data_IF_787830152100
#
_entry.id   IF_787830152100
#
_cell.length_a   1.000
_cell.length_b   1.000
_cell.length_c   1.000
_cell.angle_alpha   90.00
_cell.angle_beta   90.00
_cell.angle_gamma   90.00
#
_symmetry.space_group_name_H-M   'P 1'
#
loop_
_entity.id
_entity.type
_entity.pdbx_description
1 polymer ?
#
# COMPACT_ATOMS: atom_id res chain seq x y z
N UNK A 1 49.75 -52.08 -43.61
CA UNK A 1 48.24 -51.49 -44.06
C UNK A 1 47.17 -50.94 -43.34
N UNK A 2 46.91 -50.01 -44.02
CA UNK A 2 45.70 -48.74 -43.67
C UNK A 2 44.92 -48.73 -42.22
N UNK A 3 45.14 -48.30 -41.61
CA UNK A 3 43.90 -47.98 -40.76
C UNK A 3 43.40 -46.42 -40.64
N UNK A 4 42.58 -46.07 -41.42
CA UNK A 4 42.01 -44.50 -41.42
C UNK A 4 40.87 -44.69 -40.61
N UNK A 5 40.41 -43.51 -40.17
CA UNK A 5 39.37 -42.61 -39.96
C UNK A 5 38.69 -43.28 -38.96
N UNK A 6 38.17 -42.76 -38.07
CA UNK A 6 36.86 -42.42 -36.88
C UNK A 6 37.08 -41.46 -36.24
N UNK A 7 37.06 -40.38 -36.61
CA UNK A 7 37.37 -39.03 -35.55
C UNK A 7 36.61 -37.78 -36.12
N UNK A 8 35.23 -37.86 -36.31
CA UNK A 8 34.45 -36.41 -36.37
C UNK A 8 32.87 -36.64 -36.20
N UNK A 9 32.83 -36.83 -34.93
CA UNK A 9 31.09 -36.97 -34.85
C UNK A 9 30.57 -36.42 -33.25
N UNK A 10 31.31 -35.78 -32.57
CA UNK A 10 30.96 -34.81 -30.98
C UNK A 10 31.31 -33.68 -30.99
N UNK A 11 30.74 -32.68 -31.51
CA UNK A 11 30.91 -31.72 -31.24
C UNK A 11 29.27 -30.47 -31.63
N UNK A 12 28.28 -31.09 -31.75
CA UNK A 12 26.97 -30.72 -32.20
C UNK A 12 26.14 -30.34 -30.95
N UNK A 13 26.28 -31.45 -29.61
CA UNK A 13 25.04 -31.20 -28.68
C UNK A 13 24.70 -30.61 -27.68
N UNK A 14 25.94 -29.19 -27.46
CA UNK A 14 25.90 -28.51 -26.25
C UNK A 14 25.45 -26.81 -26.37
N UNK A 15 24.81 -26.83 -27.15
CA UNK A 15 24.13 -24.93 -27.40
C UNK A 15 23.15 -24.90 -27.54
N UNK A 16 21.95 -25.70 -26.96
CA UNK A 16 20.67 -25.75 -26.86
C UNK A 16 19.87 -25.93 -25.29
N UNK A 17 20.56 -25.25 -24.45
CA UNK A 17 19.42 -25.28 -22.80
C UNK A 17 20.18 -24.07 -22.30
N UNK A 18 20.13 -23.27 -23.01
CA UNK A 18 20.54 -21.89 -22.14
C UNK A 18 19.67 -20.28 -22.71
N UNK A 19 18.31 -21.12 -22.86
CA UNK A 19 17.46 -20.07 -23.26
C UNK A 19 15.65 -20.15 -22.96
N UNK A 20 15.85 -20.58 -21.36
CA UNK A 20 14.49 -20.49 -20.86
C UNK A 20 14.28 -19.84 -19.48
N UNK A 21 15.07 -18.78 -18.94
CA UNK A 21 14.50 -18.52 -17.75
C UNK A 21 14.27 -16.91 -18.21
N UNK A 22 13.79 -16.56 -18.54
CA UNK A 22 13.33 -14.83 -19.09
C UNK A 22 11.91 -14.64 -19.45
N UNK A 23 10.84 -15.29 -18.79
CA UNK A 23 9.55 -15.25 -19.46
C UNK A 23 8.32 -14.98 -18.19
N UNK A 24 8.75 -14.54 -17.01
CA UNK A 24 8.18 -14.42 -15.91
C UNK A 24 8.46 -12.88 -14.99
N UNK A 25 8.81 -12.64 -15.34
CA UNK A 25 9.02 -10.54 -14.67
C UNK A 25 8.26 -10.29 -15.35
N UNK A 26 7.12 -10.27 -14.42
CA UNK A 26 5.91 -9.07 -14.81
C UNK A 26 6.88 -7.12 -15.16
N UNK A 27 6.46 -6.95 -16.07
CA UNK A 27 7.55 -5.49 -16.20
C UNK A 27 6.93 -4.51 -15.26
N UNK A 28 8.34 -4.49 -14.21
CA UNK A 28 7.88 -3.23 -13.01
C UNK A 28 6.88 -2.22 -13.49
N UNK A 29 7.52 -1.06 -14.66
CA UNK A 29 7.01 0.03 -15.39
C UNK A 29 5.01 -0.22 -15.54
N UNK A 30 4.95 -2.18 -15.89
CA UNK A 30 3.54 -2.14 -16.24
C UNK A 30 3.01 -2.35 -14.61
N UNK A 31 3.56 -2.47 -13.51
CA UNK A 31 3.01 -2.98 -12.76
C UNK A 31 3.00 -1.63 -11.32
N UNK A 32 3.76 -0.89 -11.99
CA UNK A 32 3.90 1.01 -11.07
C UNK A 32 2.62 1.29 -12.18
N UNK A 33 2.35 1.74 -13.10
CA UNK A 33 1.19 2.11 -13.97
C UNK A 33 0.26 1.63 -13.76
N UNK A 34 -0.40 -0.17 -13.22
CA UNK A 34 -1.32 -0.21 -12.62
C UNK A 34 -2.26 0.26 -11.53
N UNK A 35 -1.06 0.39 -10.49
CA UNK A 35 -1.09 0.78 -9.10
C UNK A 35 -1.54 2.21 -9.23
N UNK A 36 -0.30 3.34 -10.17
CA UNK A 36 -0.60 4.54 -10.30
C UNK A 36 -2.11 5.03 -10.96
N UNK A 37 -2.48 3.83 -11.91
CA UNK A 37 -4.00 4.66 -12.62
C UNK A 37 -5.14 4.67 -11.28
N UNK A 38 -4.90 4.58 -10.28
CA UNK A 38 -6.09 4.46 -8.77
C UNK A 38 -5.05 5.36 -7.88
N UNK A 39 -3.87 5.29 -7.43
CA UNK A 39 -3.02 5.59 -6.32
C UNK A 39 -1.91 6.91 -7.44
N UNK A 40 -2.59 7.71 -7.96
CA UNK A 40 -2.16 8.58 -8.73
C UNK A 40 -0.66 8.58 -8.98
N UNK A 41 0.37 9.64 -9.79
CA UNK A 41 1.80 9.30 -10.22
C UNK A 41 2.70 9.00 -8.70
N UNK A 42 3.22 8.55 -8.53
CA UNK A 42 4.22 7.84 -7.85
C UNK A 42 3.75 7.61 -6.11
N UNK A 43 2.16 6.99 -6.52
CA UNK A 43 1.69 6.35 -5.60
C UNK A 43 0.84 7.49 -4.62
N UNK A 44 1.37 9.03 -5.30
CA UNK A 44 0.15 10.28 -4.62
C UNK A 44 -1.17 10.33 -5.11
N UNK A 45 -2.29 10.15 -4.43
CA UNK A 45 -3.36 10.10 -5.05
C UNK A 45 -3.79 11.70 -4.68
N UNK A 46 -4.62 11.85 -6.01
CA UNK A 46 -5.28 13.02 -6.25
C UNK A 46 -7.07 12.70 -5.06
N UNK A 47 -7.61 11.49 -5.34
CA UNK A 47 -8.63 11.10 -5.34
C UNK A 47 -9.03 10.78 -3.48
N UNK A 48 -9.69 11.79 -2.70
CA UNK A 48 -10.42 11.37 -1.43
C UNK A 48 -10.49 9.91 -1.08
N UNK A 49 -10.86 9.17 -1.98
CA UNK A 49 -11.46 7.68 -1.56
C UNK A 49 -10.29 7.07 -2.12
N UNK A 50 -8.94 6.76 -2.41
CA UNK A 50 -7.95 6.33 -2.67
C UNK A 50 -6.79 7.07 -2.17
N UNK A 51 -6.53 5.84 -1.22
CA UNK A 51 -5.47 6.35 -0.13
C UNK A 51 -4.03 6.29 -1.05
N UNK A 52 -3.09 7.91 -0.56
CA UNK A 52 -1.34 7.69 -1.11
C UNK A 52 -1.27 6.62 -0.43
N UNK A 53 -0.11 6.17 -1.74
CA UNK A 53 0.92 5.15 -1.03
C UNK A 53 2.25 5.18 -1.45
N UNK A 54 2.50 6.14 -1.40
CA UNK A 54 3.77 6.52 -1.55
C UNK A 54 4.51 6.78 0.17
N UNK A 55 6.13 6.48 0.18
CA UNK A 55 6.47 6.64 1.50
C UNK A 55 5.63 5.57 2.54
N UNK A 56 4.93 4.64 2.05
CA UNK A 56 4.77 3.01 2.32
C UNK A 56 5.53 2.33 3.28
N UNK A 57 6.28 1.62 4.52
CA UNK A 57 7.12 0.95 4.51
C UNK A 57 6.88 -0.23 3.38
N UNK A 58 8.54 -0.72 3.52
CA UNK A 58 8.30 -1.78 2.69
C UNK A 58 7.55 -3.27 3.63
N UNK A 59 7.51 -3.70 4.77
CA UNK A 59 7.02 -4.31 5.14
C UNK A 59 5.56 -4.19 5.34
N UNK A 60 4.98 -3.01 5.74
CA UNK A 60 3.65 -2.61 5.16
C UNK A 60 3.06 -2.51 4.38
N UNK A 61 3.93 -2.18 3.25
CA UNK A 61 3.34 -2.80 2.05
C UNK A 61 2.86 -4.15 1.54
N UNK A 62 3.82 -4.87 1.80
CA UNK A 62 3.62 -6.51 1.72
C UNK A 62 2.26 -6.91 2.81
N UNK A 63 2.28 -6.78 4.27
CA UNK A 63 1.27 -6.88 4.83
C UNK A 63 -0.11 -6.21 4.50
N UNK A 64 -0.03 -5.14 3.90
CA UNK A 64 -1.38 -4.61 3.25
C UNK A 64 -2.08 -5.37 1.95
N UNK A 65 -1.08 -5.70 1.63
CA UNK A 65 -1.13 -6.81 0.16
C UNK A 65 -1.99 -7.63 0.31
N UNK A 66 -1.24 -8.36 1.17
CA UNK A 66 -1.62 -9.71 1.79
C UNK A 66 -3.31 -9.64 2.82
N UNK A 67 -3.17 -9.29 3.39
CA UNK A 67 -4.60 -8.88 4.12
C UNK A 67 -5.57 -7.97 2.89
N UNK A 68 -5.22 -7.76 2.26
CA UNK A 68 -6.43 -7.72 1.22
C UNK A 68 -6.49 -9.21 0.25
N UNK A 69 -5.65 -10.27 0.26
CA UNK A 69 -5.69 -11.31 -0.32
C UNK A 69 -6.46 -11.78 0.44
N UNK A 70 -6.11 -11.87 1.87
CA UNK A 70 -6.71 -12.80 2.43
C UNK A 70 -8.72 -12.33 2.93
N UNK A 71 -8.69 -11.33 1.89
CA UNK A 71 -10.66 -10.17 2.52
C UNK A 71 -10.28 -10.25 3.65
N UNK A 72 -9.60 -9.96 4.54
CA UNK A 72 -9.43 -9.83 6.05
C UNK A 72 -9.41 -7.63 6.47
N UNK A 73 -9.05 -7.35 4.83
CA UNK A 73 -9.35 -5.91 4.79
C UNK A 73 -9.74 -6.06 3.52
N UNK A 74 -11.24 -5.25 3.22
CA UNK A 74 -12.39 -5.35 2.37
C UNK A 74 -12.55 -3.56 2.14
N UNK A 75 -11.89 -3.57 0.56
CA UNK A 75 -12.14 -2.18 -0.30
C UNK A 75 -13.21 -1.78 -0.66
N UNK A 76 -13.38 -0.72 -1.01
CA UNK A 76 -14.20 0.53 -1.43
C UNK A 76 -14.09 -0.35 -3.14
N UNK A 77 -14.88 -0.76 -3.51
CA UNK A 77 -15.27 -0.87 -5.57
C UNK A 77 -14.91 0.66 -5.81
N UNK A 78 -14.26 0.46 -6.40
CA UNK A 78 -13.75 1.71 -7.30
C UNK A 78 -13.87 2.22 -9.06
N UNK A 79 -15.13 3.05 -9.14
CA UNK A 79 -14.90 3.28 -10.30
C UNK A 79 -14.86 4.25 -11.17
N UNK A 80 -13.84 4.15 -12.51
CA UNK A 80 -13.16 5.06 -13.21
C UNK A 80 -14.08 5.24 -14.44
N UNK A 81 -14.48 6.55 -15.10
CA UNK A 81 -15.10 6.44 -16.07
C UNK A 81 -14.60 5.87 -17.49
N UNK A 82 -15.77 4.57 -18.00
CA UNK A 82 -15.53 4.14 -19.16
C UNK A 82 -14.61 2.81 -19.21
N UNK A 83 -13.88 2.18 -17.38
CA UNK A 83 -13.66 1.33 -17.31
C UNK A 83 -14.40 0.44 -16.53
N UNK A 84 -14.28 -0.40 -16.04
CA UNK A 84 -15.16 -2.05 -15.39
C UNK A 84 -14.41 -1.39 -13.63
N UNK A 85 -15.65 -1.28 -13.03
CA UNK A 85 -15.49 -1.55 -11.35
C UNK A 85 -14.57 -1.97 -11.28
N UNK A 86 -13.36 -1.94 -9.69
CA UNK A 86 -12.68 -2.36 -9.64
C UNK A 86 -11.91 -2.65 -7.72
N UNK A 87 -11.81 -3.32 -7.63
CA UNK A 87 -11.57 -3.58 -6.05
C UNK A 87 -10.06 -3.83 -5.97
N UNK A 88 -9.51 -3.08 -4.80
CA UNK A 88 -8.01 -4.04 -4.17
C UNK A 88 -7.61 -5.13 -3.88
N UNK A 89 -9.20 -5.67 -3.49
CA UNK A 89 -8.85 -7.32 -3.13
C UNK A 89 -8.70 -8.01 -4.50
N UNK A 90 -9.38 -7.91 -5.57
CA UNK A 90 -9.17 -8.63 -6.81
C UNK A 90 -7.41 -8.11 -7.44
N UNK A 91 -7.01 -7.14 -7.67
CA UNK A 91 -5.63 -6.20 -7.45
C UNK A 91 -4.49 -7.41 -6.71
N UNK A 92 -4.71 -7.18 -5.64
CA UNK A 92 -4.13 -8.01 -4.54
C UNK A 92 -4.09 -9.50 -5.06
N UNK A 93 -5.28 -10.22 -5.97
CA UNK A 93 -5.14 -11.66 -5.71
C UNK A 93 -4.50 -11.92 -7.17
N UNK A 94 -4.13 -10.87 -7.98
CA UNK A 94 -3.75 -11.27 -9.64
C UNK A 94 -2.00 -10.83 -9.10
N UNK A 95 -1.43 -10.46 -8.13
CA UNK A 95 -0.17 -10.53 -8.11
C UNK A 95 0.65 -11.35 -7.16
N UNK A 96 1.93 -11.75 -8.37
CA UNK A 96 2.49 -12.61 -7.80
C UNK A 96 3.37 -11.90 -5.89
N UNK A 97 4.03 -13.20 -5.27
CA UNK A 97 5.25 -12.24 -4.54
C UNK A 97 6.01 -11.84 -5.17
N UNK A 98 6.90 -11.93 -5.88
CA UNK A 98 7.76 -11.17 -6.29
C UNK A 98 7.37 -9.83 -7.46
N UNK A 99 5.82 -9.71 -7.32
CA UNK A 99 5.45 -8.45 -8.12
C UNK A 99 5.18 -7.27 -6.91
N UNK A 100 4.68 -7.90 -5.50
CA UNK A 100 4.36 -7.35 -4.68
C UNK A 100 5.64 -7.02 -4.27
N UNK A 101 6.77 -7.44 -3.83
CA UNK A 101 7.78 -7.24 -3.24
C UNK A 101 8.52 -6.05 -4.21
N UNK A 102 8.49 -6.16 -5.56
CA UNK A 102 9.17 -5.38 -6.35
C UNK A 102 8.33 -3.82 -6.15
N UNK A 103 6.86 -3.73 -6.22
CA UNK A 103 6.14 -2.65 -6.02
C UNK A 103 6.33 -1.69 -4.68
N UNK A 104 6.69 -2.98 -3.33
CA UNK A 104 7.14 -2.25 -2.37
C UNK A 104 8.27 -1.95 -2.15
N UNK A 105 9.47 -2.36 -3.22
CA UNK A 105 10.89 -1.61 -2.98
C UNK A 105 10.68 -0.47 -4.00
N UNK A 106 9.93 -0.17 -4.59
CA UNK A 106 9.47 0.93 -5.44
C UNK A 106 8.91 1.87 -4.40
N UNK A 107 7.33 1.75 -4.12
CA UNK A 107 6.55 2.59 -3.30
C UNK A 107 6.73 3.00 -1.87
N UNK A 108 7.85 2.21 -1.33
CA UNK A 108 8.82 2.65 0.10
C UNK A 108 9.60 4.06 -0.34
N UNK A 109 10.08 3.92 -1.41
CA UNK A 109 11.19 5.09 -1.74
C UNK A 109 10.75 6.10 -2.28
N UNK A 110 9.06 5.95 -3.12
CA UNK A 110 8.70 7.31 -3.16
C UNK A 110 8.47 8.55 -2.22
N UNK A 111 8.72 10.02 -2.20
CA UNK A 111 8.44 11.09 -1.25
C UNK A 111 6.62 10.64 -1.32
N UNK A 112 6.44 10.69 0.27
CA UNK A 112 4.90 10.53 0.21
C UNK A 112 4.32 12.67 0.14
N UNK A 113 3.49 12.83 -0.44
CA UNK A 113 3.30 14.30 -0.86
C UNK A 113 1.69 14.39 -0.05
N UNK A 114 1.55 15.33 0.97
CA UNK A 114 0.47 15.13 1.72
C UNK A 114 -0.59 15.69 1.18
N UNK A 115 -2.06 15.61 1.17
CA UNK A 115 -3.17 15.88 0.57
C UNK A 115 -3.84 17.06 0.76
N UNK A 116 -3.71 18.19 -0.16
CA UNK A 116 -4.63 19.44 0.46
C UNK A 116 -6.02 19.17 -0.05
N UNK A 117 -5.93 19.59 1.64
CA UNK A 117 -7.39 19.19 2.18
C UNK A 117 -7.92 20.30 3.50
N UNK A 118 -8.89 20.80 3.75
CA UNK A 118 -9.39 21.78 4.57
C UNK A 118 -9.38 20.79 6.40
N UNK A 119 -9.10 21.72 7.04
CA UNK A 119 -9.14 21.10 8.52
C UNK A 119 -9.58 22.11 9.63
N UNK A 120 -10.24 22.14 10.47
CA UNK A 120 -10.97 23.08 11.64
C UNK A 120 -9.34 22.66 12.69
N UNK A 121 -8.72 24.11 12.95
CA UNK A 121 -7.90 23.94 13.82
C UNK A 121 -8.12 24.06 15.29
N UNK A 122 -9.34 24.09 15.94
CA UNK A 122 -9.95 23.83 17.05
C UNK A 122 -10.19 22.14 17.20
N UNK A 123 -10.64 21.49 16.65
CA UNK A 123 -10.57 20.12 16.46
C UNK A 123 -9.32 19.44 16.11
N UNK A 124 -8.31 20.04 15.21
CA UNK A 124 -6.94 19.19 15.34
C UNK A 124 -6.32 19.73 16.33
N UNK A 125 -6.62 20.55 17.28
CA UNK A 125 -5.75 20.55 18.66
C UNK A 125 -5.77 19.72 19.45
N UNK A 126 -7.50 19.30 19.56
CA UNK A 126 -8.30 18.41 20.28
C UNK A 126 -7.43 16.58 19.90
N UNK A 127 -7.39 16.48 18.80
CA UNK A 127 -6.80 15.77 17.88
C UNK A 127 -5.11 15.44 18.19
N UNK A 128 -4.63 16.26 17.95
CA UNK A 128 -3.44 15.80 18.67
C UNK A 128 -2.97 15.47 20.23
N UNK A 129 -3.57 15.69 20.77
CA UNK A 129 -3.84 15.21 22.23
C UNK A 129 -4.48 13.66 22.55
N UNK A 130 -5.61 13.44 21.87
CA UNK A 130 -5.79 12.26 21.37
C UNK A 130 -4.98 11.28 20.48
N UNK A 131 -4.46 11.65 19.26
CA UNK A 131 -3.41 11.35 18.78
C UNK A 131 -2.42 10.85 19.77
N UNK A 132 -1.65 11.69 20.83
CA UNK A 132 -0.03 11.32 21.95
C UNK A 132 -0.45 10.32 22.93
N UNK A 133 -2.00 10.11 22.91
CA UNK A 133 -2.73 9.36 23.70
C UNK A 133 -3.04 7.80 23.57
N UNK A 134 -3.57 7.79 22.59
CA UNK A 134 -3.96 6.94 22.40
C UNK A 134 -2.69 6.35 20.94
N UNK A 135 -2.46 7.18 19.94
CA UNK A 135 -1.80 6.41 18.67
C UNK A 135 -0.49 6.80 18.43
N UNK A 136 0.40 7.34 19.09
CA UNK A 136 1.41 7.85 18.95
C UNK A 136 2.87 6.63 18.97
N UNK A 137 2.59 5.82 20.13
CA UNK A 137 3.20 4.66 20.40
C UNK A 137 3.40 3.93 19.17
N UNK A 138 2.40 3.76 17.76
CA UNK A 138 2.40 3.04 16.49
C UNK A 138 2.91 3.91 15.49
N UNK A 139 2.28 5.03 15.61
CA UNK A 139 1.86 6.08 15.00
C UNK A 139 2.64 6.82 14.91
N UNK A 140 4.46 6.91 14.96
CA UNK A 140 5.01 8.01 15.47
C UNK A 140 5.00 9.53 14.86
N UNK A 141 6.03 10.67 15.13
CA UNK A 141 5.64 11.71 14.68
C UNK A 141 4.57 12.15 14.37
N UNK A 142 3.55 12.60 15.29
CA UNK A 142 2.01 12.44 14.69
C UNK A 142 1.67 12.12 13.58
N UNK A 143 2.13 10.77 13.32
CA UNK A 143 1.34 10.01 12.43
C UNK A 143 2.25 10.42 10.97
N UNK A 144 3.57 10.72 10.86
CA UNK A 144 3.74 11.06 9.54
C UNK A 144 5.34 10.05 9.74
N UNK A 145 5.36 9.15 10.27
CA UNK A 145 6.80 8.05 9.93
C UNK A 145 5.96 6.75 9.55
N UNK A 146 6.29 6.34 8.48
CA UNK A 146 6.18 4.94 8.31
C UNK A 146 6.85 3.85 9.50
N UNK A 147 6.83 3.22 10.18
CA UNK A 147 7.05 1.94 10.75
C UNK A 147 6.37 1.10 10.65
N UNK A 148 7.23 0.04 10.60
CA UNK A 148 6.82 -1.45 9.84
C UNK A 148 5.48 -1.62 9.31
N UNK A 149 4.65 -1.92 9.67
CA UNK A 149 3.18 -1.94 9.40
C UNK A 149 2.28 -0.54 9.71
N UNK A 150 3.09 0.03 10.62
CA UNK A 150 1.55 1.70 10.64
C UNK A 150 2.01 2.38 9.78
N UNK A 151 1.19 2.66 8.96
CA UNK A 151 1.02 3.19 7.96
C UNK A 151 1.12 4.99 8.27
N UNK A 152 1.58 5.90 6.92
CA UNK A 152 1.32 7.30 7.64
C UNK A 152 -0.30 7.56 7.58
N UNK A 153 -0.33 8.87 8.74
CA UNK A 153 -1.86 8.98 8.76
C UNK A 153 -1.70 10.62 8.31
N UNK A 154 -0.83 10.92 8.92
CA UNK A 154 -0.56 12.71 8.66
C UNK A 154 -0.60 12.83 7.29
N UNK A 155 -1.56 13.93 6.84
CA UNK A 155 -1.22 14.27 5.53
C UNK A 155 -2.02 12.84 4.56
N UNK A 156 -2.62 12.73 4.84
CA UNK A 156 -3.89 11.18 4.53
C UNK A 156 -5.03 11.90 4.50
N UNK A 157 -5.59 11.56 3.05
CA UNK A 157 -7.35 11.84 2.95
C UNK A 157 -8.17 11.10 4.25
N UNK A 158 -8.76 12.81 4.26
CA UNK A 158 -9.29 12.50 5.48
C UNK A 158 -10.93 11.51 5.52
N UNK A 159 -11.44 11.86 4.31
CA UNK A 159 -12.48 10.84 3.28
C UNK A 159 -12.20 9.18 3.39
N UNK A 160 -10.59 8.77 3.09
CA UNK A 160 -10.49 7.20 2.84
C UNK A 160 -9.93 6.93 4.33
N UNK A 161 -9.28 7.87 5.59
CA UNK A 161 -8.93 7.47 6.34
C UNK A 161 -10.36 7.40 7.79
N UNK A 162 -11.60 8.32 7.61
CA UNK A 162 -12.78 7.82 8.36
C UNK A 162 -13.33 6.99 7.76
N UNK A 163 -13.46 6.18 6.67
CA UNK A 163 -13.59 4.87 6.35
C UNK A 163 -13.19 4.08 6.84
N UNK A 164 -11.56 3.95 6.86
CA UNK A 164 -10.98 2.95 7.86
C UNK A 164 -11.20 2.77 9.40
N UNK A 165 -11.59 3.59 10.13
CA UNK A 165 -12.34 4.06 11.16
C UNK A 165 -13.16 3.43 11.46
N UNK A 166 -14.76 3.50 10.21
CA UNK A 166 -15.65 2.75 9.98
C UNK A 166 -15.35 1.10 10.19
N UNK A 167 -14.30 0.52 8.77
CA UNK A 167 -14.02 -0.55 9.07
C UNK A 167 -13.79 -1.59 10.16
N UNK A 168 -12.72 -0.83 10.70
CA UNK A 168 -11.98 -1.44 11.66
C UNK A 168 -12.83 -1.52 12.91
N UNK A 169 -14.00 -0.83 12.91
CA UNK A 169 -15.17 -0.43 14.08
C UNK A 169 -16.01 -1.82 13.44
N UNK A 170 -16.27 -2.12 11.96
CA UNK A 170 -17.75 -2.87 11.91
C UNK A 170 -16.97 -4.35 11.52
N UNK A 171 -15.91 -4.36 11.43
CA UNK A 171 -15.33 -6.12 11.33
C UNK A 171 -14.40 -5.71 10.17
N UNK A 172 -15.03 -5.18 8.95
CA UNK A 172 -14.43 -5.26 7.79
C UNK A 172 -12.84 -5.10 7.58
N UNK A 173 -12.18 -4.37 8.23
CA UNK A 173 -10.74 -4.52 8.54
C UNK A 173 -9.95 -4.99 9.98
N UNK A 174 -9.79 -5.83 9.48
CA UNK A 174 -8.67 -6.65 10.95
C UNK A 174 -7.61 -5.98 10.54
N UNK A 175 -7.54 -5.61 12.05
CA UNK A 175 -6.32 -4.88 12.29
C UNK A 175 -5.44 -5.47 13.65
N UNK A 176 -4.61 -5.72 14.43
CA UNK A 176 -3.87 -5.87 15.52
C UNK A 176 -4.61 -5.71 16.68
N UNK A 177 -4.99 -6.56 17.78
CA UNK A 177 -5.75 -6.22 18.85
C UNK A 177 -5.46 -5.38 19.74
N UNK A 178 -3.72 -4.73 19.29
CA UNK A 178 -3.99 -3.18 20.40
C UNK A 178 -4.36 -2.25 20.03
N UNK A 179 -4.65 -1.82 18.51
CA UNK A 179 -5.26 -1.15 17.85
C UNK A 179 -6.66 -0.97 18.27
N UNK A 180 -7.22 -2.42 17.67
CA UNK A 180 -8.52 -2.31 17.94
C UNK A 180 -9.11 -1.90 18.85
N UNK A 181 -8.38 -1.84 20.31
CA UNK A 181 -8.77 -1.61 21.54
C UNK A 181 -8.57 0.00 21.53
N UNK A 182 -7.58 0.66 20.77
CA UNK A 182 -7.73 2.08 21.09
C UNK A 182 -8.82 2.83 19.68
N UNK A 183 -9.41 1.44 18.52
CA UNK A 183 -10.53 2.66 17.50
C UNK A 183 -11.63 2.11 18.29
N UNK A 184 -11.81 0.63 19.00
CA UNK A 184 -13.78 0.27 18.82
C UNK A 184 -14.30 1.22 19.61
N UNK A 185 -13.97 1.54 20.94
CA UNK A 185 -14.29 2.71 21.54
C UNK A 185 -14.28 4.09 21.52
N UNK A 186 -13.69 4.62 20.55
CA UNK A 186 -13.81 5.91 19.99
C UNK A 186 -15.02 6.66 19.50
N UNK A 187 -15.34 7.78 20.18
CA UNK A 187 -16.51 8.14 19.78
C UNK A 187 -16.55 8.72 18.61
N UNK A 188 -17.85 9.57 17.74
CA UNK A 188 -17.49 9.89 16.43
C UNK A 188 -16.71 11.08 16.44
N UNK A 189 -16.92 12.27 17.75
CA UNK A 189 -16.79 13.09 17.76
C UNK A 189 -14.51 13.01 18.05
N UNK A 190 -14.20 12.32 18.33
CA UNK A 190 -12.83 11.85 18.83
C UNK A 190 -12.31 11.87 17.59
N UNK A 191 -13.02 11.09 16.50
CA UNK A 191 -12.40 10.42 15.48
C UNK A 191 -12.50 11.67 14.66
N UNK A 192 -13.54 12.69 14.46
CA UNK A 192 -13.52 14.06 13.80
C UNK A 192 -12.14 14.34 13.99
N UNK A 193 -11.69 14.98 15.71
CA UNK A 193 -10.54 15.49 15.82
C UNK A 193 -9.29 14.97 15.18
N UNK A 194 -9.35 13.98 15.58
CA UNK A 194 -8.17 13.05 14.90
C UNK A 194 -7.85 13.18 13.09
N UNK A 195 -9.20 12.96 12.41
CA UNK A 195 -9.14 13.64 10.94
C UNK A 195 -8.73 14.88 10.82
N UNK A 196 -9.16 15.56 11.67
CA UNK A 196 -8.74 17.32 11.54
C UNK A 196 -7.39 17.09 12.03
N UNK A 197 -6.71 16.99 12.65
CA UNK A 197 -5.26 16.51 13.42
C UNK A 197 -4.76 16.09 12.07
N UNK A 198 -4.27 15.16 11.49
CA UNK A 198 -4.32 14.42 10.40
C UNK A 198 -4.25 15.05 9.40
N UNK A 199 -5.32 15.98 9.22
CA UNK A 199 -4.96 16.79 7.59
C UNK A 199 -4.56 18.38 7.55
N UNK A 200 -3.88 18.55 8.92
CA UNK A 200 -3.47 19.76 9.18
C UNK A 200 -2.04 19.54 9.39
N UNK A 201 -1.36 17.61 9.79
CA UNK A 201 -0.21 17.62 9.97
C UNK A 201 0.48 17.43 8.84
N UNK A 202 1.50 17.85 7.88
CA UNK A 202 1.65 17.74 6.30
C UNK A 202 3.66 17.15 6.29
N UNK A 203 3.97 16.68 7.56
CA UNK A 203 5.06 15.77 7.94
C UNK A 203 5.97 17.27 7.54
N UNK A 204 6.48 18.00 8.88
CA UNK A 204 7.63 18.97 8.92
C UNK A 204 8.92 18.60 9.24
#
# INVERSE_FOLDING_TARGET
>A
MKIKTLTKAIVLSGYLLLCSASLFASDIVSLVHLCESCHGKDGNSTQPDVPIIAGFSYEGFLNTIDVFRANERIALAYHRPGEPETVMNQIAQSLSDEDVEALADYFSKRPFRPAKQAADKELASRGEILHKQKCERCHRNNGAEPEEDAAILAGQWTPYLRRQFVNIKSGKRMVPRTMLRRVRDLPEEDIEALLNFYALKRGE
#
